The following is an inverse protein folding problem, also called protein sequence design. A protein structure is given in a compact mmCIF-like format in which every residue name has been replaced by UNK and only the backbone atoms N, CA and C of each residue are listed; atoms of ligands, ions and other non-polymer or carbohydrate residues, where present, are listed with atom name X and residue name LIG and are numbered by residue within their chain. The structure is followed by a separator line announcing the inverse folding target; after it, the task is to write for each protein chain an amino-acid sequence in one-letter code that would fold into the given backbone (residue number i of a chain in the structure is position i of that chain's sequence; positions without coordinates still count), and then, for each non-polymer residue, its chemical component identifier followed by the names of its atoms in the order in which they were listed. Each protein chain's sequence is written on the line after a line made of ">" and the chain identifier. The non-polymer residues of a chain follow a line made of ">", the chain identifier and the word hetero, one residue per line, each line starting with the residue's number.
data_IF_972898901722
#
_entry.id   IF_972898901722
#
_cell.length_a   1.000
_cell.length_b   1.000
_cell.length_c   1.000
_cell.angle_alpha   90.00
_cell.angle_beta   90.00
_cell.angle_gamma   90.00
#
_symmetry.space_group_name_H-M   'P 1'
#
loop_
_entity.id
_entity.type
_entity.pdbx_description
1 polymer ?
#
# COMPACT_ATOMS: atom_id res chain seq x y z
N UNK A 1 16.37 6.91 -8.30
CA UNK A 1 17.68 6.87 -9.54
C UNK A 1 16.35 6.92 -10.63
N UNK A 2 17.43 7.54 -11.58
CA UNK A 2 16.29 7.12 -13.08
C UNK A 2 16.76 7.32 -14.18
N UNK A 3 17.06 6.34 -15.28
CA UNK A 3 17.98 6.12 -15.82
C UNK A 3 17.24 5.59 -17.82
N UNK A 4 17.84 6.78 -18.18
CA UNK A 4 17.01 6.25 -19.69
C UNK A 4 18.61 6.34 -20.74
N UNK A 5 17.88 4.82 -21.61
CA UNK A 5 18.66 4.44 -22.39
C UNK A 5 18.38 4.60 -23.99
N UNK A 6 18.69 5.10 -24.50
CA UNK A 6 18.46 5.53 -26.42
C UNK A 6 17.32 5.89 -27.00
N UNK A 7 16.53 6.93 -25.65
CA UNK A 7 15.11 7.44 -25.78
C UNK A 7 13.97 6.27 -26.00
N UNK A 8 14.70 5.14 -25.56
CA UNK A 8 14.06 3.69 -26.17
C UNK A 8 13.35 2.83 -24.43
N UNK A 9 14.59 2.85 -23.79
CA UNK A 9 14.47 2.38 -22.18
C UNK A 9 14.36 2.97 -21.01
N UNK A 10 13.75 3.18 -20.10
CA UNK A 10 13.37 3.81 -19.11
C UNK A 10 13.77 2.99 -17.90
N UNK A 11 14.04 2.98 -17.24
CA UNK A 11 14.53 2.49 -15.19
C UNK A 11 14.55 3.38 -14.07
N UNK A 12 13.41 2.83 -13.41
CA UNK A 12 13.71 3.70 -12.15
C UNK A 12 13.62 3.20 -11.21
N UNK A 13 14.48 3.68 -10.42
CA UNK A 13 14.11 2.71 -8.49
C UNK A 13 14.76 3.46 -7.80
N UNK A 14 13.77 3.76 -6.67
CA UNK A 14 13.23 4.35 -5.56
C UNK A 14 13.32 3.67 -4.07
N UNK A 15 14.21 4.42 -3.01
CA UNK A 15 14.27 2.90 -1.59
C UNK A 15 14.34 4.24 -0.67
N UNK A 16 13.58 3.74 0.60
CA UNK A 16 13.57 4.46 1.46
C UNK A 16 13.77 4.19 2.82
N UNK A 17 14.11 4.74 4.23
CA UNK A 17 14.36 3.75 5.10
C UNK A 17 13.70 4.46 5.88
N UNK A 18 12.91 4.00 6.76
CA UNK A 18 11.92 4.83 7.44
C UNK A 18 12.05 4.17 8.55
N UNK A 19 11.01 4.61 9.83
CA UNK A 19 11.23 4.43 11.27
C UNK A 19 9.45 4.99 11.77
N UNK A 20 9.06 3.58 12.86
CA UNK A 20 7.66 4.15 13.28
C UNK A 20 7.96 4.11 14.69
N UNK A 21 7.39 5.30 15.75
CA UNK A 21 7.67 4.94 17.06
C UNK A 21 6.97 4.19 17.94
N UNK A 22 5.93 4.12 16.84
CA UNK A 22 4.67 2.50 17.68
C UNK A 22 5.17 1.46 17.76
N UNK A 23 6.50 1.35 17.08
CA UNK A 23 6.69 -0.30 17.25
C UNK A 23 8.31 -0.18 18.11
N UNK A 24 8.01 -1.53 18.74
CA UNK A 24 9.37 -1.89 19.42
C UNK A 24 10.57 -1.56 18.80
N UNK A 25 11.59 -1.51 19.56
CA UNK A 25 12.92 -1.28 19.11
C UNK A 25 13.49 -1.98 17.70
N UNK A 26 13.43 -3.40 18.65
CA UNK A 26 13.58 -4.48 17.10
C UNK A 26 13.36 -4.02 16.17
N UNK A 27 11.75 -3.87 15.90
CA UNK A 27 10.82 -3.91 14.65
C UNK A 27 10.82 -2.60 14.13
N UNK A 28 11.37 -1.31 14.82
CA UNK A 28 11.06 -0.18 14.79
C UNK A 28 11.28 0.50 13.05
N UNK A 29 12.52 -0.16 12.67
CA UNK A 29 12.78 0.40 11.32
C UNK A 29 12.58 -0.88 10.30
N UNK A 30 12.19 0.26 8.75
CA UNK A 30 11.65 -0.67 7.79
C UNK A 30 12.58 -0.23 6.84
N UNK A 31 12.92 -1.09 5.57
CA UNK A 31 13.14 -0.62 4.10
C UNK A 31 12.24 -0.55 3.00
N UNK A 32 11.38 0.48 2.70
CA UNK A 32 10.22 0.30 1.33
C UNK A 32 11.20 0.59 0.08
N UNK A 33 10.84 -0.13 -0.81
CA UNK A 33 11.62 -0.05 -1.95
C UNK A 33 10.38 0.02 -3.30
N UNK A 34 10.85 0.35 -4.65
CA UNK A 34 9.96 0.63 -6.19
C UNK A 34 10.82 0.80 -7.07
N UNK A 35 10.69 0.02 -7.97
CA UNK A 35 10.97 -0.16 -8.97
C UNK A 35 10.00 0.00 -10.52
N UNK A 36 10.97 0.65 -11.50
CA UNK A 36 9.99 0.39 -12.56
C UNK A 36 10.83 0.63 -14.16
N UNK A 37 10.30 -0.64 -15.34
CA UNK A 37 10.74 -0.41 -16.23
C UNK A 37 10.06 0.20 -17.45
N UNK A 38 10.01 1.24 -18.87
CA UNK A 38 9.38 1.15 -19.54
C UNK A 38 9.93 1.07 -21.04
N UNK A 39 9.59 0.55 -21.69
CA UNK A 39 9.82 0.42 -22.97
C UNK A 39 8.74 1.39 -24.26
N UNK A 40 9.45 2.28 -24.57
CA UNK A 40 9.05 3.05 -25.76
C UNK A 40 9.23 2.54 -26.87
N UNK A 41 8.18 1.55 -27.25
CA UNK A 41 8.42 0.66 -28.55
C UNK A 41 7.96 1.78 -29.75
N UNK A 42 7.60 2.51 -29.88
CA UNK A 42 7.12 3.31 -31.09
C UNK A 42 8.44 3.89 -31.19
N UNK A 43 10.14 4.29 -30.66
CA UNK A 43 11.09 4.46 -31.05
C UNK A 43 12.05 3.17 -31.98
N UNK A 44 11.53 2.03 -31.76
CA UNK A 44 11.95 0.93 -32.79
C UNK A 44 12.11 1.21 -34.14
N UNK A 45 12.59 0.56 -34.71
CA UNK A 45 13.09 0.66 -35.98
C UNK A 45 12.08 -0.08 -36.73
N UNK A 46 11.28 -1.34 -36.51
CA UNK A 46 10.19 -1.63 -37.04
C UNK A 46 9.10 -1.00 -37.19
N UNK A 47 9.01 0.33 -36.12
CA UNK A 47 7.71 1.59 -35.92
C UNK A 47 7.60 2.48 -36.40
N UNK A 48 8.63 2.73 -36.05
CA UNK A 48 9.28 4.24 -36.60
C UNK A 48 9.18 4.56 -38.05
N UNK A 49 8.05 5.34 -37.50
CA UNK A 49 7.80 6.44 -39.15
C UNK A 49 6.63 5.33 -39.23
N UNK A 50 5.72 4.66 -38.74
CA UNK A 50 4.38 4.27 -38.62
C UNK A 50 3.56 5.31 -38.98
N UNK A 51 2.70 5.41 -39.65
CA UNK A 51 1.65 6.40 -40.17
C UNK A 51 0.46 6.79 -39.32
N UNK A 52 0.40 5.35 -38.46
CA UNK A 52 -1.13 5.01 -37.69
C UNK A 52 -0.64 5.25 -36.04
N UNK A 53 0.72 5.17 -36.00
CA UNK A 53 1.14 5.11 -34.25
C UNK A 53 2.06 6.05 -34.30
N UNK A 54 1.76 6.97 -33.64
CA UNK A 54 2.62 8.28 -32.81
C UNK A 54 3.33 7.77 -31.87
N UNK A 55 2.35 7.02 -30.58
CA UNK A 55 3.48 6.90 -29.75
C UNK A 55 3.07 5.48 -28.89
N UNK A 56 4.00 4.48 -28.71
CA UNK A 56 3.68 3.48 -27.83
C UNK A 56 4.38 3.14 -26.49
N UNK A 57 4.09 2.95 -25.26
CA UNK A 57 5.29 3.04 -24.34
C UNK A 57 4.45 1.57 -23.73
N UNK A 58 5.04 0.51 -23.14
CA UNK A 58 4.97 -0.54 -22.42
C UNK A 58 5.23 -0.50 -21.18
N UNK A 59 4.78 -0.17 -19.92
CA UNK A 59 5.53 -0.41 -18.56
C UNK A 59 4.73 -1.26 -17.38
N UNK A 60 6.00 -1.41 -16.69
CA UNK A 60 6.04 -2.18 -15.33
C UNK A 60 6.34 -2.11 -14.52
N UNK A 61 5.91 -1.74 -13.23
CA UNK A 61 6.70 -1.34 -12.19
C UNK A 61 6.48 -2.70 -11.29
N UNK A 62 6.98 -2.55 -9.90
CA UNK A 62 6.94 -3.20 -8.60
C UNK A 62 7.21 -2.32 -6.91
N UNK A 63 6.58 -2.44 -6.50
CA UNK A 63 6.67 -1.83 -5.02
C UNK A 63 6.84 -2.51 -3.90
N UNK A 64 7.31 -2.50 -2.98
CA UNK A 64 7.16 -3.09 -1.78
C UNK A 64 7.29 -1.86 -0.88
N UNK A 65 5.96 -1.57 -0.03
CA UNK A 65 5.73 -0.50 0.87
C UNK A 65 5.28 -0.84 2.25
N UNK A 66 6.26 -0.07 3.47
CA UNK A 66 5.70 -0.40 4.50
C UNK A 66 4.56 0.94 5.17
N UNK A 67 3.93 0.25 5.97
CA UNK A 67 2.74 1.42 6.99
C UNK A 67 3.19 1.11 7.96
N UNK A 68 2.54 1.97 9.12
CA UNK A 68 2.26 1.83 10.49
C UNK A 68 1.04 2.11 10.70
N UNK A 69 -0.03 2.18 9.51
CA UNK A 69 -1.65 2.60 9.64
C UNK A 69 -2.32 1.58 10.49
N UNK A 70 -2.84 1.64 11.79
CA UNK A 70 -3.73 0.88 12.57
C UNK A 70 -3.24 0.84 13.36
N UNK A 71 -1.72 1.13 13.44
CA UNK A 71 -0.86 1.31 15.06
C UNK A 71 -1.77 2.25 15.70
N UNK A 72 -1.80 1.87 17.53
CA UNK A 72 -1.81 2.83 18.22
C UNK A 72 -0.85 2.88 19.80
N UNK A 73 -0.27 4.19 19.88
CA UNK A 73 0.84 4.35 21.01
C UNK A 73 0.71 3.26 22.15
N UNK A 74 2.30 2.62 22.14
CA UNK A 74 1.99 1.71 22.99
C UNK A 74 1.27 0.03 22.89
N UNK A 75 1.35 0.25 21.22
CA UNK A 75 0.86 -1.21 20.59
C UNK A 75 1.42 -2.32 21.44
N UNK A 76 2.77 -1.99 22.09
CA UNK A 76 3.76 -3.05 21.96
C UNK A 76 3.62 -3.45 23.56
N UNK A 77 2.80 -2.75 24.58
CA UNK A 77 3.40 -2.31 25.90
C UNK A 77 2.07 -2.70 26.36
N UNK A 78 1.82 -3.73 27.33
CA UNK A 78 0.74 -3.53 28.49
C UNK A 78 0.64 -2.42 29.26
N UNK A 79 -0.41 -2.13 29.20
CA UNK A 79 -1.03 -1.12 30.02
C UNK A 79 -2.06 -1.39 31.05
N UNK A 80 -1.76 -0.71 32.65
CA UNK A 80 -2.68 -1.18 33.34
C UNK A 80 -3.32 0.12 33.98
N UNK A 81 -4.47 0.02 34.41
CA UNK A 81 -5.03 1.23 35.17
C UNK A 81 -4.60 0.96 36.62
N UNK A 82 -4.26 1.60 37.59
CA UNK A 82 -3.89 1.49 39.13
C UNK A 82 -5.40 2.32 39.98
N UNK A 83 -6.32 2.78 38.98
CA UNK A 83 -7.89 3.66 39.46
C UNK A 83 -8.43 2.63 40.03
N UNK A 84 -8.64 1.42 39.57
CA UNK A 84 -9.39 0.26 39.14
C UNK A 84 -9.93 -0.27 41.09
N UNK A 85 -11.27 0.05 41.45
CA UNK A 85 -11.55 -0.56 43.04
C UNK A 85 -12.05 -1.87 42.69
N UNK A 86 -11.92 -2.82 43.56
CA UNK A 86 -13.13 -3.90 44.15
C UNK A 86 -13.29 -4.06 45.82
N UNK A 87 -14.39 -5.09 45.39
CA UNK A 87 -15.35 -4.47 46.50
C UNK A 87 -15.51 -6.44 46.96
N UNK A 88 -14.78 -6.50 48.12
CA UNK A 88 -15.05 -7.90 48.85
C UNK A 88 -16.48 -8.20 49.06
N UNK A 89 -17.11 -7.38 48.91
CA UNK A 89 -18.75 -7.53 49.95
C UNK A 89 -18.85 -7.33 51.29
N UNK A 90 -17.58 -6.30 51.67
CA UNK A 90 -18.03 -5.72 53.13
C UNK A 90 -18.18 -4.11 52.90
N UNK A 91 -18.31 -3.94 51.76
CA UNK A 91 -18.18 -2.48 51.45
C UNK A 91 -16.85 -1.73 51.64
N UNK A 92 -16.01 -2.18 51.72
CA UNK A 92 -14.57 -1.35 51.67
C UNK A 92 -14.40 -1.58 50.05
N UNK A 93 -14.10 -0.58 49.37
CA UNK A 93 -13.16 -0.56 48.18
C UNK A 93 -11.37 -0.82 48.48
N UNK A 94 -11.30 -1.94 47.52
CA UNK A 94 -9.64 -1.86 47.46
C UNK A 94 -9.00 -1.42 46.45
N UNK A 95 -8.00 -0.54 46.58
CA UNK A 95 -7.33 -0.27 45.33
C UNK A 95 -7.25 -1.52 44.59
N UNK A 96 -7.64 -1.97 43.33
CA UNK A 96 -6.89 -3.16 42.30
C UNK A 96 -6.02 -2.52 41.17
N UNK A 97 -5.30 -3.46 40.06
CA UNK A 97 -4.51 -3.18 39.05
C UNK A 97 -5.57 -3.82 38.08
N UNK A 98 -5.83 -3.12 37.17
CA UNK A 98 -6.66 -3.44 35.95
C UNK A 98 -5.94 -3.39 34.54
N UNK A 99 -5.97 -4.71 33.85
CA UNK A 99 -5.43 -4.75 32.74
C UNK A 99 -6.43 -3.47 31.78
N UNK A 100 -5.96 -2.22 30.91
CA UNK A 100 -6.36 -1.91 30.07
C UNK A 100 -6.50 -2.43 28.54
N UNK A 101 -5.06 -2.70 28.03
CA UNK A 101 -4.49 -3.23 27.14
C UNK A 101 -3.10 -4.16 27.53
N UNK A 102 -3.44 -5.37 26.72
CA UNK A 102 -2.40 -6.40 26.44
C UNK A 102 -1.67 -5.94 25.22
N UNK A 103 -0.15 -6.13 25.49
CA UNK A 103 0.57 -5.20 24.33
C UNK A 103 1.25 -6.66 23.50
N UNK A 104 1.89 -6.29 22.50
CA UNK A 104 2.26 -7.27 21.84
C UNK A 104 3.97 -6.56 21.34
N UNK A 105 5.08 -6.80 21.85
CA UNK A 105 5.90 -6.15 21.18
C UNK A 105 6.79 -7.26 20.04
N UNK A 106 6.17 -8.41 19.21
CA UNK A 106 6.23 -8.90 18.30
C UNK A 106 5.32 -8.32 17.14
N UNK A 107 4.97 -7.03 17.31
CA UNK A 107 4.21 -5.94 15.98
C UNK A 107 5.49 -5.39 15.30
N UNK A 108 4.69 -5.57 14.21
CA UNK A 108 5.81 -5.82 12.65
C UNK A 108 5.12 -4.54 11.89
N UNK A 109 5.72 -3.74 10.61
CA UNK A 109 5.11 -3.09 9.81
C UNK A 109 3.74 -4.11 9.17
N UNK A 110 2.83 -3.40 8.62
CA UNK A 110 1.76 -3.81 7.55
C UNK A 110 2.50 -3.50 6.10
N UNK A 111 2.88 -4.30 5.16
CA UNK A 111 3.60 -4.23 4.37
C UNK A 111 2.44 -4.59 2.86
N UNK A 112 2.68 -4.01 1.93
CA UNK A 112 1.91 -3.39 0.35
C UNK A 112 3.03 -3.79 -0.56
N UNK A 113 2.62 -5.07 -1.37
CA UNK A 113 3.32 -5.01 -2.86
C UNK A 113 2.64 -4.63 -3.87
N UNK A 114 2.93 -4.22 -4.80
CA UNK A 114 1.94 -3.37 -5.65
C UNK A 114 3.24 -4.00 -7.34
N UNK A 115 2.13 -4.32 -8.05
CA UNK A 115 2.38 -5.06 -9.00
C UNK A 115 1.80 -3.83 -10.53
N UNK A 116 2.39 -3.13 -11.18
CA UNK A 116 1.39 -2.47 -12.45
C UNK A 116 2.38 -3.28 -13.55
N UNK A 117 1.06 -3.17 -14.59
CA UNK A 117 1.78 -3.21 -15.82
C UNK A 117 0.73 -2.20 -16.95
N UNK A 118 1.51 -1.27 -17.49
CA UNK A 118 0.77 -0.53 -18.11
C UNK A 118 0.94 -0.18 -19.73
N UNK A 119 0.27 0.41 -20.57
CA UNK A 119 0.59 0.59 -22.17
C UNK A 119 0.28 2.01 -21.98
N UNK A 120 0.56 2.48 -22.82
CA UNK A 120 0.41 4.30 -23.47
C UNK A 120 0.17 4.03 -24.57
N UNK A 121 -0.50 4.70 -25.33
CA UNK A 121 -0.67 4.85 -26.73
C UNK A 121 -1.47 6.60 -27.16
N UNK A 122 -0.53 6.83 -28.33
CA UNK A 122 -1.31 7.65 -29.19
C UNK A 122 -1.01 7.43 -30.77
N UNK A 123 -2.62 7.54 -31.52
CA UNK A 123 -2.21 7.27 -32.49
C UNK A 123 -3.12 8.64 -33.43
N UNK A 124 -3.10 8.01 -35.20
CA UNK A 124 -4.25 8.81 -35.76
C UNK A 124 -3.66 10.05 -35.62
N UNK A 125 -1.88 11.10 -35.60
CA UNK A 125 -1.53 12.04 -35.58
C UNK A 125 -2.22 12.70 -34.45
N UNK A 126 -2.18 11.71 -33.20
CA UNK A 126 -2.37 12.08 -31.43
C UNK A 126 -3.94 12.29 -31.49
N UNK A 127 -5.01 11.91 -32.66
CA UNK A 127 -6.58 12.08 -32.59
C UNK A 127 -7.08 10.82 -31.75
N UNK A 128 -5.90 9.86 -31.69
CA UNK A 128 -6.75 8.69 -30.35
C UNK A 128 -5.67 8.82 -29.49
N UNK A 129 -6.03 8.84 -28.22
CA UNK A 129 -4.72 8.58 -27.17
C UNK A 129 -5.17 7.70 -25.47
N UNK A 130 -3.92 7.31 -25.24
CA UNK A 130 -4.97 6.41 -24.22
C UNK A 130 -4.01 5.86 -23.27
N UNK A 131 -4.13 5.37 -22.04
CA UNK A 131 -3.96 4.79 -21.46
C UNK A 131 -4.88 3.10 -20.54
N UNK A 132 -3.84 2.20 -20.54
CA UNK A 132 -4.20 0.73 -20.10
C UNK A 132 -3.79 0.86 -19.03
N UNK A 133 -4.20 0.33 -17.80
CA UNK A 133 -3.44 0.03 -16.78
C UNK A 133 -3.77 -1.32 -16.40
N UNK A 134 -3.26 -2.24 -15.69
CA UNK A 134 -3.16 -3.73 -15.00
C UNK A 134 -2.63 -3.81 -13.70
N UNK A 135 -3.30 -3.44 -12.47
CA UNK A 135 -2.56 -3.34 -11.11
C UNK A 135 -3.17 -4.54 -10.12
N UNK A 136 -2.01 -4.89 -9.19
CA UNK A 136 -2.09 -5.90 -8.54
C UNK A 136 -1.06 -5.99 -7.13
N UNK A 137 -2.36 -5.56 -6.51
CA UNK A 137 -2.24 -4.76 -4.60
C UNK A 137 -2.29 -5.71 -3.67
N UNK A 138 -1.04 -6.32 -3.12
CA UNK A 138 -1.74 -7.09 -2.11
C UNK A 138 -0.87 -6.71 -0.55
N UNK A 139 -1.97 -6.46 0.32
CA UNK A 139 -1.18 -5.72 1.53
C UNK A 139 -1.99 -7.02 2.62
N UNK A 140 -0.86 -6.87 3.58
CA UNK A 140 -0.37 -8.12 4.37
C UNK A 140 0.00 -7.91 5.62
N UNK A 141 -0.18 -8.91 6.53
CA UNK A 141 0.55 -7.98 7.88
C UNK A 141 -0.03 -7.04 8.64
N UNK A 142 -1.67 -6.65 8.18
CA UNK A 142 -2.63 -6.16 8.86
C UNK A 142 -3.05 -6.21 10.40
N UNK A 143 -3.09 -4.84 10.76
CA UNK A 143 -2.86 -5.32 12.76
C UNK A 143 -4.51 -5.67 12.41
N UNK A 144 -5.00 -6.23 13.34
CA UNK A 144 -6.14 -7.11 13.62
C UNK A 144 -6.06 -7.33 15.47
N UNK A 145 -7.07 -7.45 16.09
CA UNK A 145 -7.22 -8.48 17.28
C UNK A 145 -8.31 -9.81 17.22
N UNK A 146 -7.76 -10.42 17.14
CA UNK A 146 -8.68 -11.78 16.87
C UNK A 146 -9.69 -12.36 18.14
N UNK A 147 -10.81 -11.74 18.24
CA UNK A 147 -11.60 -11.68 19.39
C UNK A 147 -12.55 -12.85 19.60
N UNK A 148 -12.93 -13.05 18.30
CA UNK A 148 -13.53 -14.45 18.08
C UNK A 148 -13.02 -15.88 18.28
N UNK A 149 -11.64 -15.84 18.49
CA UNK A 149 -11.17 -17.18 18.80
C UNK A 149 -11.11 -17.37 20.33
N UNK A 150 -11.65 -16.49 21.16
CA UNK A 150 -10.79 -16.78 22.35
C UNK A 150 -12.70 -17.06 23.31
N UNK A 151 -12.15 -18.18 23.74
CA UNK A 151 -13.33 -18.77 25.12
C UNK A 151 -14.46 -17.67 25.68
N UNK A 152 -15.83 -17.53 25.40
CA UNK A 152 -16.43 -16.54 26.08
C UNK A 152 -16.24 -16.22 28.52
N UNK A 153 -15.25 -17.25 28.67
CA UNK A 153 -14.77 -17.24 30.03
C UNK A 153 -13.67 -16.56 30.18
N UNK A 154 -12.98 -16.02 29.00
CA UNK A 154 -12.28 -14.57 29.35
C UNK A 154 -12.76 -13.59 29.99
N UNK A 155 -14.51 -13.41 29.79
CA UNK A 155 -15.16 -12.38 30.12
C UNK A 155 -14.29 -11.20 29.47
N UNK A 156 -13.14 -10.67 29.08
CA UNK A 156 -13.12 -9.65 28.23
C UNK A 156 -11.88 -9.95 26.91
N UNK A 157 -12.10 -9.13 26.06
CA UNK A 157 -11.40 -8.74 24.65
C UNK A 157 -10.10 -7.74 25.37
N UNK A 158 -9.87 -7.30 26.55
CA UNK A 158 -8.63 -6.63 26.60
C UNK A 158 -7.45 -7.59 26.81
N UNK A 159 -7.78 -9.18 27.18
CA UNK A 159 -6.32 -9.71 27.28
C UNK A 159 -6.06 -10.48 26.15
N UNK A 160 -6.17 -9.63 25.08
CA UNK A 160 -6.21 -10.47 23.29
C UNK A 160 -5.14 -8.85 22.64
N UNK A 161 -4.15 -9.42 22.64
CA UNK A 161 -3.45 -8.33 21.89
C UNK A 161 -3.54 -8.16 20.53
N UNK A 162 -3.10 -6.90 20.15
CA UNK A 162 -3.16 -6.75 18.25
C UNK A 162 -2.51 -7.86 17.87
N UNK A 163 -2.11 -8.10 16.65
CA UNK A 163 -1.36 -8.74 15.80
C UNK A 163 -1.48 -8.47 14.38
N UNK A 164 -0.33 -8.82 13.94
CA UNK A 164 -0.03 -8.95 12.37
C UNK A 164 -0.52 -10.25 12.11
N UNK A 165 -2.03 -10.09 11.10
CA UNK A 165 -2.53 -11.40 10.98
C UNK A 165 -3.50 -11.19 9.34
N UNK A 166 -4.32 -10.07 9.22
CA UNK A 166 -4.59 -10.43 8.00
C UNK A 166 -4.00 -9.41 7.00
N UNK A 167 -5.11 -9.98 5.69
CA UNK A 167 -4.21 -9.88 4.10
C UNK A 167 -5.53 -9.56 3.58
N UNK A 168 -5.04 -8.65 2.59
CA UNK A 168 -5.82 -8.45 1.20
C UNK A 168 -5.58 -8.36 -0.12
N UNK A 169 -6.10 -8.34 -0.84
CA UNK A 169 -5.74 -8.41 -2.51
C UNK A 169 -6.82 -7.81 -3.04
N UNK A 170 -6.46 -6.95 -3.91
CA UNK A 170 -6.84 -6.08 -4.88
C UNK A 170 -6.78 -5.70 -6.29
N UNK A 171 -6.60 -5.82 -7.29
CA UNK A 171 -6.42 -6.15 -8.68
C UNK A 171 -7.52 -5.54 -9.58
N UNK A 172 -7.24 -5.06 -10.64
CA UNK A 172 -8.22 -4.52 -11.47
C UNK A 172 -7.39 -4.03 -12.85
N UNK A 173 -8.48 -3.11 -13.70
CA UNK A 173 -7.69 -2.66 -14.99
C UNK A 173 -8.81 -1.87 -14.79
N UNK A 174 -7.57 -0.84 -15.18
CA UNK A 174 -8.10 1.25 -15.66
C UNK A 174 -7.66 1.33 -16.99
N UNK A 175 -8.49 2.30 -17.63
CA UNK A 175 -8.42 2.67 -18.81
C UNK A 175 -9.34 3.74 -19.05
N UNK A 176 -8.50 4.60 -19.74
CA UNK A 176 -8.59 5.88 -19.71
C UNK A 176 -8.25 6.34 -21.68
N UNK A 177 -9.38 6.40 -22.57
CA UNK A 177 -9.20 7.08 -23.47
C UNK A 177 -9.68 8.41 -23.91
N UNK A 178 -9.04 8.93 -24.90
CA UNK A 178 -9.41 10.52 -25.13
C UNK A 178 -8.92 10.58 -26.84
N UNK A 179 -10.66 10.98 -27.15
CA UNK A 179 -10.35 11.25 -28.69
C UNK A 179 -10.57 12.89 -29.10
N UNK A 180 -9.24 13.16 -29.88
CA UNK A 180 -9.78 14.34 -29.76
C UNK A 180 -9.50 14.66 -31.52
N UNK A 181 -10.61 15.56 -32.23
CA UNK A 181 -10.78 16.28 -33.85
C UNK A 181 -10.87 18.17 -33.63
N UNK A 182 -10.30 18.02 -34.43
CA UNK A 182 -10.30 19.49 -34.99
C UNK A 182 -10.89 19.86 -36.35
N UNK A 183 -11.86 21.00 -36.02
CA UNK A 183 -12.70 21.11 -37.37
C UNK A 183 -12.44 22.53 -37.68
N UNK A 184 -11.56 23.25 -38.39
CA UNK A 184 -10.80 24.38 -38.66
C UNK A 184 -10.48 24.90 -37.08
N UNK A 185 -10.75 25.94 -36.62
CA UNK A 185 -10.89 27.10 -35.32
C UNK A 185 -11.81 26.53 -34.48
N UNK A 186 -12.26 25.06 -34.53
CA UNK A 186 -13.12 24.23 -33.22
C UNK A 186 -12.56 22.71 -32.86
N UNK A 187 -12.14 22.59 -32.17
CA UNK A 187 -11.63 21.67 -31.49
C UNK A 187 -13.00 20.69 -30.54
N UNK A 188 -12.94 19.43 -30.80
CA UNK A 188 -13.73 18.38 -29.85
C UNK A 188 -12.95 17.23 -29.29
N UNK A 189 -12.56 17.08 -28.19
CA UNK A 189 -12.51 16.33 -26.96
C UNK A 189 -13.22 15.89 -26.26
N UNK A 190 -13.26 14.57 -26.52
CA UNK A 190 -14.17 13.55 -25.54
C UNK A 190 -13.50 12.11 -24.40
#
# INVERSE_FOLDING_TARGET
>A
VNYAFADKYVAEYSGAYIGSTFLSRGNRWGYAQGGGLGWIVSEEEFLRGSRWLNYLKIKVSYANTKSDSGMSNYIDTDIYDPGANYNYGDGTGQNALMTLQRGNPAISWVQRHDVNVGMEFSLFRHALSGEVNYFNSLRFDEITRRTSQLPGVLGSSVFIPNENYNSRRQSGIEARITYRRYFGDFGLEV
#
